data_IF_490841947244
#
_entry.id   IF_490841947244
#
_cell.length_a   1.000
_cell.length_b   1.000
_cell.length_c   1.000
_cell.angle_alpha   90.00
_cell.angle_beta   90.00
_cell.angle_gamma   90.00
#
_symmetry.space_group_name_H-M   'P 1'
#
loop_
_entity.id
_entity.type
_entity.pdbx_description
1 polymer ?
#
# COMPACT_ATOMS: atom_id res chain seq x y z
N UNK A 1 -12.25 1.88 -12.69
CA UNK A 1 -11.07 1.02 -11.89
C UNK A 1 -11.47 -0.01 -11.16
N UNK A 2 -10.79 -0.99 -10.66
CA UNK A 2 -11.17 -2.19 -9.27
C UNK A 2 -10.59 -1.57 -8.10
N UNK A 3 -11.24 -1.51 -6.92
CA UNK A 3 -10.51 -0.96 -5.64
C UNK A 3 -9.30 -2.05 -5.05
N UNK A 4 -9.80 -3.44 -5.13
CA UNK A 4 -9.00 -3.81 -4.23
C UNK A 4 -8.51 -5.37 -5.16
N UNK A 5 -6.99 -5.97 -4.69
CA UNK A 5 -6.87 -7.32 -5.37
C UNK A 5 -6.52 -8.18 -4.21
N UNK A 6 -6.88 -9.17 -4.97
CA UNK A 6 -6.13 -10.55 -3.95
C UNK A 6 -5.25 -11.33 -4.64
N UNK A 7 -3.73 -11.83 -4.12
CA UNK A 7 -2.74 -12.61 -4.61
C UNK A 7 -2.66 -14.09 -3.86
N UNK A 8 -2.80 -14.99 -4.61
CA UNK A 8 -2.85 -16.42 -4.27
C UNK A 8 -3.89 -16.68 -2.94
N UNK A 9 -4.45 -15.98 -2.79
CA UNK A 9 -5.31 -16.08 -1.48
C UNK A 9 -4.53 -15.49 -0.56
N UNK A 10 -3.70 -14.80 0.03
CA UNK A 10 -2.64 -14.71 0.95
C UNK A 10 -2.41 -13.19 0.62
N UNK A 11 -2.20 -12.50 -0.36
CA UNK A 11 -1.90 -11.18 -0.53
C UNK A 11 -2.96 -10.43 -0.69
N UNK A 12 -3.56 -8.97 0.37
CA UNK A 12 -4.60 -8.59 0.30
C UNK A 12 -4.18 -7.06 -0.26
N UNK A 13 -4.51 -6.66 -1.70
CA UNK A 13 -3.68 -4.90 -2.18
C UNK A 13 -4.96 -4.24 -2.23
N UNK A 14 -4.57 -3.06 -1.59
CA UNK A 14 -5.43 -1.90 -1.55
C UNK A 14 -4.65 -0.64 -1.08
N UNK A 15 -5.51 0.55 -1.71
CA UNK A 15 -4.43 1.84 -2.08
C UNK A 15 -4.45 2.35 -0.55
N UNK A 16 -5.35 2.70 -0.23
CA UNK A 16 -5.44 3.13 0.85
C UNK A 16 -5.37 2.00 2.11
N UNK A 17 -6.31 1.82 3.10
CA UNK A 17 -6.29 0.32 3.88
C UNK A 17 -7.96 0.14 4.16
N UNK A 18 -7.89 0.11 5.54
CA UNK A 18 -9.57 -0.95 5.78
C UNK A 18 -10.25 0.34 5.90
N UNK A 19 -11.45 -0.41 6.02
CA UNK A 19 -13.21 0.29 6.81
C UNK A 19 -13.48 -0.45 7.88
N UNK A 20 -14.08 0.64 8.59
CA UNK A 20 -14.71 0.34 9.84
C UNK A 20 -15.74 -0.54 9.35
N UNK A 21 -16.65 -0.35 8.41
CA UNK A 21 -17.34 -0.70 7.54
C UNK A 21 -17.24 -1.99 6.90
N UNK A 22 -16.23 -1.97 6.74
CA UNK A 22 -16.30 -3.86 6.01
C UNK A 22 -16.60 -4.68 6.59
N UNK A 23 -17.62 -5.63 6.41
CA UNK A 23 -18.53 -6.76 6.94
C UNK A 23 -17.36 -7.62 6.50
N UNK A 24 -17.81 -7.60 5.42
CA UNK A 24 -17.57 -9.16 4.09
C UNK A 24 -17.01 -8.49 3.11
N UNK A 25 -16.09 -9.13 2.35
CA UNK A 25 -15.42 -8.97 1.18
C UNK A 25 -16.06 -8.92 -0.34
N UNK A 26 -17.42 -9.79 -0.27
CA UNK A 26 -18.42 -9.54 -1.31
C UNK A 26 -18.99 -8.23 -1.54
N UNK A 27 -18.77 -7.22 -0.09
CA UNK A 27 -19.35 -5.76 -0.21
C UNK A 27 -18.42 -5.07 -1.71
N UNK A 28 -16.93 -5.61 -1.62
CA UNK A 28 -16.05 -4.91 -2.62
C UNK A 28 -16.09 -5.73 -3.79
N UNK A 29 -17.00 -6.56 -4.13
CA UNK A 29 -16.95 -7.53 -4.92
C UNK A 29 -18.41 -6.60 -5.78
N UNK A 30 -19.23 -6.58 -5.15
CA UNK A 30 -20.74 -6.20 -5.48
C UNK A 30 -20.31 -4.55 -5.82
N UNK A 31 -19.38 -3.74 -5.90
CA UNK A 31 -19.56 -2.35 -6.29
C UNK A 31 -19.71 -2.03 -7.62
N UNK A 32 -20.95 -1.69 -7.90
CA UNK A 32 -21.46 -1.23 -9.41
C UNK A 32 -20.48 -0.29 -9.69
N UNK A 33 -19.97 -0.51 -11.16
CA UNK A 33 -19.09 0.77 -11.65
C UNK A 33 -19.65 1.20 -12.92
N UNK A 34 -19.73 2.26 -13.48
CA UNK A 34 -18.78 3.01 -12.58
C UNK A 34 -19.69 3.46 -11.37
N UNK A 35 -18.57 4.21 -10.45
CA UNK A 35 -19.00 5.16 -9.38
C UNK A 35 -18.23 6.11 -9.08
N UNK A 36 -18.98 7.33 -8.45
CA UNK A 36 -18.25 7.99 -7.87
C UNK A 36 -17.85 8.10 -6.13
N UNK A 37 -16.76 8.91 -5.88
CA UNK A 37 -16.35 8.42 -4.74
C UNK A 37 -17.25 9.45 -3.35
N UNK A 38 -17.98 8.99 -2.88
CA UNK A 38 -18.57 9.30 -1.72
C UNK A 38 -17.99 10.22 -0.98
N UNK A 39 -18.15 11.45 -0.20
CA UNK A 39 -17.21 12.03 0.71
C UNK A 39 -17.01 11.11 2.04
N UNK A 40 -17.94 9.78 2.19
CA UNK A 40 -17.70 9.27 3.77
C UNK A 40 -18.09 7.61 2.76
N UNK A 41 -17.80 7.01 4.28
CA UNK A 41 -17.92 5.36 3.79
C UNK A 41 -16.92 5.01 3.17
N UNK A 42 -17.65 3.33 3.60
CA UNK A 42 -16.32 2.70 2.95
C UNK A 42 -15.38 2.72 1.63
N UNK A 43 -16.02 2.82 0.71
CA UNK A 43 -15.44 3.56 -0.50
C UNK A 43 -13.98 4.36 -0.13
N UNK A 44 -14.19 5.62 0.47
CA UNK A 44 -13.35 6.33 0.62
C UNK A 44 -12.06 6.14 1.69
N UNK A 45 -12.59 5.58 2.27
CA UNK A 45 -12.02 4.26 3.44
C UNK A 45 -10.56 3.65 3.08
N UNK A 46 -11.06 2.46 1.93
CA UNK A 46 -10.50 2.08 1.19
C UNK A 46 -9.24 3.08 0.00
N UNK A 47 -9.17 4.25 0.47
CA UNK A 47 -8.58 5.01 -0.44
C UNK A 47 -8.13 6.15 0.06
N UNK A 48 -8.16 6.10 1.40
CA UNK A 48 -7.88 7.06 2.69
C UNK A 48 -7.48 6.48 3.94
N UNK A 49 -7.65 6.12 4.41
CA UNK A 49 -7.34 5.27 5.76
C UNK A 49 -5.56 4.78 5.71
N UNK A 50 -5.35 5.10 7.07
CA UNK A 50 -3.42 4.76 7.03
C UNK A 50 -3.60 3.83 8.29
N UNK A 51 -3.00 3.04 8.38
CA UNK A 51 -2.17 2.49 9.46
C UNK A 51 -1.47 3.11 10.39
N UNK A 52 -1.42 3.35 11.58
CA UNK A 52 -1.07 3.65 12.82
C UNK A 52 -0.60 3.03 13.94
N UNK A 53 0.72 3.17 14.28
CA UNK A 53 1.42 2.28 15.68
C UNK A 53 1.28 2.81 16.67
N UNK A 54 0.10 3.76 17.12
CA UNK A 54 -0.14 4.94 18.54
C UNK A 54 -1.64 4.26 18.69
N UNK A 55 -2.02 4.09 17.66
CA UNK A 55 -3.88 4.11 17.39
C UNK A 55 -4.03 2.29 18.04
N UNK A 56 -4.69 1.91 18.83
CA UNK A 56 -5.61 0.86 19.05
C UNK A 56 -6.92 1.10 18.30
N UNK A 57 -7.24 0.19 17.74
CA UNK A 57 -8.90 0.15 16.99
C UNK A 57 -8.68 1.34 15.75
N UNK A 58 -9.96 1.73 15.68
CA UNK A 58 -9.64 2.90 14.42
C UNK A 58 -9.78 4.57 15.36
N UNK A 59 -9.44 5.29 14.53
CA UNK A 59 -9.22 6.66 15.40
C UNK A 59 -9.50 7.66 14.04
N UNK A 60 -9.64 9.21 13.82
CA UNK A 60 -10.18 9.78 12.93
C UNK A 60 -8.56 10.61 12.60
N UNK A 61 -8.29 10.49 10.88
CA UNK A 61 -7.50 10.63 10.37
C UNK A 61 -7.18 12.22 10.41
N UNK A 62 -6.00 12.16 11.03
CA UNK A 62 -5.57 14.45 10.61
C UNK A 62 -5.32 14.57 9.48
N UNK A 63 -5.33 13.49 8.79
CA UNK A 63 -5.83 13.97 6.92
C UNK A 63 -7.41 14.79 6.69
N UNK A 64 -7.62 15.21 7.80
CA UNK A 64 -9.38 15.04 7.86
C UNK A 64 -10.33 14.71 6.67
N UNK A 65 -9.92 12.98 6.53
CA UNK A 65 -10.71 12.27 5.68
C UNK A 65 -10.35 10.47 6.29
N UNK A 66 -11.41 9.54 6.14
CA UNK A 66 -11.38 8.59 6.83
C UNK A 66 -10.69 8.30 8.24
N UNK A 67 -9.67 7.49 8.54
CA UNK A 67 -9.55 7.17 9.62
C UNK A 67 -8.12 6.24 9.54
N UNK A 68 -7.61 6.26 11.28
CA UNK A 68 -6.43 5.38 11.24
C UNK A 68 -6.52 4.09 11.43
N UNK A 69 -5.74 3.26 11.53
CA UNK A 69 -6.33 2.20 12.21
C UNK A 69 -4.72 1.37 12.52
N UNK A 70 -5.14 0.71 14.01
CA UNK A 70 -4.04 0.10 14.81
C UNK A 70 -3.91 -1.59 14.06
N UNK A 71 -2.66 -1.78 14.82
CA UNK A 71 -1.97 -3.29 14.69
C UNK A 71 -3.02 -4.38 15.28
N UNK A 72 -4.13 -3.75 15.99
CA UNK A 72 -5.10 -5.21 16.60
C UNK A 72 -5.74 -4.97 15.18
N UNK A 73 -6.76 -3.79 14.58
CA UNK A 73 -7.65 -4.03 13.69
C UNK A 73 -6.66 -4.48 12.34
N UNK A 74 -5.73 -4.66 11.87
CA UNK A 74 -5.31 -5.50 10.69
C UNK A 74 -5.31 -7.03 10.81
N UNK A 75 -4.60 -6.81 12.26
CA UNK A 75 -4.14 -8.53 12.56
C UNK A 75 -5.83 -9.30 12.49
N UNK A 76 -7.13 -8.34 13.39
CA UNK A 76 -8.13 -8.89 13.07
C UNK A 76 -8.55 -9.41 11.72
N UNK A 77 -8.44 -8.21 10.69
CA UNK A 77 -8.85 -8.54 9.18
C UNK A 77 -8.23 -9.98 8.53
N UNK A 78 -6.80 -9.75 8.62
CA UNK A 78 -5.92 -10.97 8.15
C UNK A 78 -6.48 -12.19 8.71
N UNK A 79 -6.47 -12.47 10.07
CA UNK A 79 -7.62 -13.87 10.80
C UNK A 79 -8.61 -14.37 10.22
N UNK A 80 -9.44 -13.28 9.78
CA UNK A 80 -10.83 -13.12 9.77
C UNK A 80 -10.97 -13.83 8.07
N UNK A 81 -10.23 -13.04 7.33
CA UNK A 81 -10.00 -13.86 5.74
C UNK A 81 -8.96 -14.39 5.72
N UNK A 82 -7.89 -15.13 6.42
CA UNK A 82 -6.96 -15.82 6.42
C UNK A 82 -6.19 -15.42 5.53
N UNK A 83 -5.71 -13.92 4.97
CA UNK A 83 -4.94 -13.40 4.66
C UNK A 83 -3.46 -13.22 5.70
N UNK A 84 -2.31 -13.66 5.10
CA UNK A 84 -0.73 -13.70 5.68
C UNK A 84 -0.43 -12.00 5.56
N UNK A 85 -0.67 -10.99 4.25
CA UNK A 85 -0.23 -9.99 4.14
C UNK A 85 -1.30 -9.18 3.97
N UNK A 86 -1.25 -7.46 4.12
CA UNK A 86 -1.58 -6.19 3.47
C UNK A 86 -0.72 -5.83 2.85
N UNK A 87 -1.01 -5.06 1.62
CA UNK A 87 0.22 -4.26 0.79
C UNK A 87 -1.03 -3.59 0.51
N UNK A 88 -0.12 -2.18 0.00
CA UNK A 88 -1.07 -0.33 -0.16
C UNK A 88 -0.18 0.33 -0.06
N UNK A 89 -0.60 1.51 -0.59
CA UNK A 89 1.03 2.87 -0.75
C UNK A 89 -0.08 4.00 -0.24
N UNK A 90 -0.23 4.90 -0.64
CA UNK A 90 -0.79 6.55 -0.70
C UNK A 90 0.04 7.08 0.67
N UNK A 91 0.51 6.35 1.65
CA UNK A 91 1.90 7.21 2.18
C UNK A 91 2.93 7.63 1.70
N UNK A 92 3.93 8.62 1.95
CA UNK A 92 5.53 8.40 1.26
C UNK A 92 6.22 7.89 2.29
N UNK A 93 6.93 7.19 2.30
CA UNK A 93 7.71 6.04 3.07
C UNK A 93 9.44 6.49 2.72
N UNK A 94 10.40 6.63 3.17
CA UNK A 94 11.50 6.96 3.15
C UNK A 94 12.73 6.45 1.99
N UNK A 95 12.20 4.74 2.51
CA UNK A 95 12.60 3.43 1.96
C UNK A 95 12.12 3.35 0.32
N UNK A 96 11.01 4.12 0.31
CA UNK A 96 9.76 3.63 -0.51
C UNK A 96 9.41 2.16 -0.47
N UNK A 97 10.00 1.60 0.77
CA UNK A 97 8.42 0.85 1.51
C UNK A 97 8.87 0.87 3.45
N UNK A 98 7.78 0.40 3.83
CA UNK A 98 8.03 0.39 5.43
C UNK A 98 6.66 -0.96 5.86
N UNK A 99 7.32 -1.75 6.52
CA UNK A 99 6.88 -2.63 7.26
C UNK A 99 6.12 -2.49 8.91
N UNK A 100 5.00 -2.46 8.96
CA UNK A 100 3.93 -2.68 9.83
C UNK A 100 3.64 -3.84 10.83
N UNK A 101 3.14 -3.89 11.87
CA UNK A 101 2.26 -4.96 12.34
C UNK A 101 3.62 -6.28 12.05
N UNK A 102 4.64 -6.63 13.03
CA UNK A 102 5.14 -7.87 12.61
C UNK A 102 5.63 -7.84 11.05
N UNK A 103 5.18 -7.04 10.43
CA UNK A 103 5.58 -7.15 8.97
C UNK A 103 4.33 -7.85 7.92
N UNK A 104 3.10 -7.76 8.81
CA UNK A 104 2.14 -8.18 8.39
C UNK A 104 1.08 -7.03 7.23
N UNK A 105 2.26 -5.51 7.26
CA UNK A 105 1.48 -4.92 6.29
C UNK A 105 2.44 -4.08 5.36
N UNK A 106 2.74 -4.30 4.43
CA UNK A 106 3.66 -2.95 3.47
C UNK A 106 2.90 -2.16 2.94
N UNK A 107 3.49 -0.92 3.58
CA UNK A 107 3.15 0.55 2.61
C UNK A 107 4.33 0.53 1.54
N UNK A 108 3.99 1.03 0.27
CA UNK A 108 4.92 0.90 -1.08
C UNK A 108 4.60 2.27 -1.22
N UNK A 109 5.70 2.66 -1.85
CA UNK A 109 5.55 4.16 -2.42
C UNK A 109 7.26 4.62 -3.75
N UNK A 110 6.07 4.47 -4.78
CA UNK A 110 6.94 4.04 -5.94
C UNK A 110 7.55 5.60 -6.71
N UNK A 111 7.09 6.64 -6.17
CA UNK A 111 7.56 7.77 -6.32
C UNK A 111 8.80 8.30 -6.14
N UNK A 112 9.64 8.54 -6.54
CA UNK A 112 11.31 8.76 -5.54
C UNK A 112 11.25 9.92 -6.01
N UNK A 113 11.74 11.10 -4.73
CA UNK A 113 11.78 12.50 -4.61
C UNK A 113 10.97 12.92 -4.54
N UNK A 114 9.51 12.69 -3.77
CA UNK A 114 8.08 12.98 -3.81
C UNK A 114 8.19 14.48 -3.68
N UNK A 115 7.04 15.00 -4.81
CA UNK A 115 7.06 16.68 -5.36
C UNK A 115 8.60 17.29 -5.37
N UNK A 116 9.50 16.66 -5.47
CA UNK A 116 10.37 17.56 -5.50
C UNK A 116 11.36 17.93 -4.03
N UNK A 117 10.23 17.85 -3.05
CA UNK A 117 10.77 18.40 -1.26
C UNK A 117 11.34 17.17 -0.62
N UNK A 118 10.80 15.72 -0.83
CA UNK A 118 11.06 14.48 -0.15
C UNK A 118 12.73 13.75 -0.74
N UNK A 119 13.27 13.57 -0.18
CA UNK A 119 14.62 12.46 -0.32
C UNK A 119 14.32 10.76 -0.13
N UNK A 120 12.63 10.74 -0.60
CA UNK A 120 12.48 9.66 -0.36
C UNK A 120 12.78 8.55 -1.83
N UNK A 121 13.30 7.46 -1.30
CA UNK A 121 13.40 6.67 -2.71
C UNK A 121 11.97 6.15 -3.09
N UNK A 122 11.94 5.27 -4.17
CA UNK A 122 10.64 4.75 -4.75
C UNK A 122 10.82 3.07 -4.79
N UNK A 123 9.62 2.34 -4.39
CA UNK A 123 9.95 0.70 -3.98
C UNK A 123 8.82 0.34 -5.12
N UNK A 124 8.96 -1.56 -5.07
CA UNK A 124 8.55 -1.58 -6.37
C UNK A 124 8.27 -3.29 -5.38
N UNK A 125 7.65 -3.79 -5.12
CA UNK A 125 7.27 -5.16 -4.51
C UNK A 125 7.18 -6.08 -5.43
N UNK A 126 7.95 -7.43 -5.71
CA UNK A 126 8.00 -8.52 -6.40
C UNK A 126 7.67 -9.86 -5.49
N UNK A 127 6.27 -10.55 -5.80
CA UNK A 127 6.01 -11.48 -4.75
C UNK A 127 6.87 -12.48 -5.98
N UNK A 128 7.19 -13.71 -5.09
CA UNK A 128 7.48 -14.68 -6.40
C UNK A 128 6.50 -15.81 -6.27
N UNK A 129 6.32 -17.01 -6.94
CA UNK A 129 5.47 -17.74 -6.56
C UNK A 129 5.33 -18.83 -5.59
N UNK A 130 6.28 -18.58 -4.42
CA UNK A 130 6.06 -18.78 -3.32
C UNK A 130 5.83 -18.18 -2.08
N UNK A 131 5.92 -16.85 -2.83
CA UNK A 131 5.05 -15.65 -1.87
C UNK A 131 6.25 -15.42 -0.95
N UNK A 132 7.08 -15.34 -1.39
CA UNK A 132 8.46 -14.63 -1.14
C UNK A 132 8.40 -13.54 -1.60
N UNK A 133 8.66 -12.56 -0.63
CA UNK A 133 8.66 -10.99 -1.30
C UNK A 133 10.25 -10.23 -1.35
N UNK A 134 10.44 -9.95 -2.66
CA UNK A 134 11.38 -8.80 -2.68
C UNK A 134 11.34 -7.19 -2.65
N UNK A 135 12.29 -6.65 -2.59
CA UNK A 135 12.08 -4.83 -2.61
C UNK A 135 12.98 -4.90 -3.77
N UNK A 136 12.84 -4.12 -4.97
CA UNK A 136 13.45 -3.23 -5.79
C UNK A 136 13.14 -1.88 -5.66
N UNK A 137 14.28 -1.21 -5.46
CA UNK A 137 14.67 -0.10 -4.74
C UNK A 137 14.91 0.97 -5.49
N UNK A 138 14.22 2.28 -5.83
CA UNK A 138 15.00 3.10 -7.29
C UNK A 138 15.34 4.85 -6.33
N UNK A 139 16.21 4.68 -6.42
CA UNK A 139 16.93 5.92 -5.51
C UNK A 139 16.66 7.30 -6.08
N UNK A 140 16.27 8.35 -5.36
CA UNK A 140 16.02 9.66 -6.03
C UNK A 140 17.37 10.27 -7.03
N UNK A 141 16.67 10.74 -7.83
CA UNK A 141 17.73 11.37 -8.49
C UNK A 141 18.63 12.78 -8.24
N UNK A 142 19.42 13.10 -7.93
CA UNK A 142 20.19 14.25 -7.18
C UNK A 142 19.68 15.53 -8.17
N UNK A 143 19.57 16.55 -7.75
CA UNK A 143 19.36 17.37 -8.96
C UNK A 143 20.82 18.01 -9.59
N UNK A 144 21.57 17.44 -9.41
CA UNK A 144 22.98 17.84 -10.00
C UNK A 144 24.16 16.37 -10.15
N UNK A 145 23.89 16.25 -11.59
CA UNK A 145 25.10 14.90 -11.97
C UNK A 145 24.55 14.25 -12.71
N UNK A 146 24.66 14.18 -14.24
CA UNK A 146 24.41 13.12 -15.00
C UNK A 146 23.02 12.73 -16.02
N UNK A 147 23.16 13.58 -16.99
CA UNK A 147 21.81 12.93 -17.90
C UNK A 147 22.24 11.67 -18.51
N UNK A 148 21.33 10.47 -17.84
CA UNK A 148 21.85 9.43 -18.30
C UNK A 148 20.67 10.01 -19.42
N UNK A 149 20.81 9.11 -20.92
CA UNK A 149 20.39 9.05 -22.21
C UNK A 149 19.56 7.86 -21.62
N UNK A 150 18.23 7.83 -21.78
CA UNK A 150 17.73 6.34 -21.13
C UNK A 150 17.77 5.40 -22.57
N UNK A 151 18.25 4.48 -22.90
CA UNK A 151 18.76 4.08 -24.43
C UNK A 151 17.78 2.76 -24.09
N UNK A 152 16.87 2.05 -23.43
CA UNK A 152 16.01 1.20 -23.54
C UNK A 152 16.33 -0.14 -22.01
N UNK A 153 14.90 0.10 -21.56
CA UNK A 153 14.42 -1.51 -20.56
C UNK A 153 15.70 -1.83 -19.96
N UNK A 154 15.66 -1.69 -18.18
CA UNK A 154 16.34 -2.01 -17.22
C UNK A 154 16.68 -3.89 -17.53
N UNK A 155 17.73 -4.26 -17.91
CA UNK A 155 18.27 -5.93 -17.38
C UNK A 155 17.82 -6.50 -16.37
N UNK A 156 17.07 -7.55 -16.08
CA UNK A 156 17.27 -8.52 -14.92
C UNK A 156 18.00 -8.73 -14.29
N UNK A 157 18.61 -8.61 -13.19
CA UNK A 157 19.95 -9.11 -13.18
C UNK A 157 20.08 -10.50 -12.76
N UNK A 158 20.63 -11.32 -13.31
CA UNK A 158 20.87 -12.50 -13.14
C UNK A 158 22.10 -12.72 -11.84
N UNK A 159 21.73 -13.53 -11.03
CA UNK A 159 23.01 -14.16 -9.99
C UNK A 159 23.49 -15.91 -10.35
N UNK A 160 24.74 -15.84 -10.24
CA UNK A 160 25.22 -16.84 -10.78
C UNK A 160 24.95 -18.29 -9.17
#
# INVERSE_FOLDING_TARGET
MPIAAVIEEKVFCIHGGLSPLLEDLSQIENLRRPLQIPPRGMLIDFLWSDPDADVRGWAESDRGISYNFGADVLKSFLRKYKFDLLVRAHQVVEAGYELFADRQLVTLFSAPNYCGEFDNAGAIMVVESDLRCRFLIIAPRLKNGFHYSYDGRPKTPVFD
#
